data_IF_071279876484
#
_entry.id   IF_071279876484
#
_cell.length_a   1.000
_cell.length_b   1.000
_cell.length_c   1.000
_cell.angle_alpha   90.00
_cell.angle_beta   90.00
_cell.angle_gamma   90.00
#
_symmetry.space_group_name_H-M   'P 1'
#
loop_
_entity.id
_entity.type
_entity.pdbx_description
1 polymer ?
#
# COMPACT_ATOMS: atom_id res chain seq x y z
N UNK A 1 -16.79 -11.15 8.80
CA UNK A 1 -15.57 -11.35 8.83
C UNK A 1 -15.36 -12.76 7.93
N UNK A 2 -14.90 -12.62 6.45
CA UNK A 2 -14.58 -14.16 5.83
C UNK A 2 -13.28 -14.67 6.54
N UNK A 3 -13.14 -15.91 6.77
CA UNK A 3 -12.31 -16.40 7.61
C UNK A 3 -11.21 -17.23 7.19
N UNK A 4 -9.67 -17.27 6.89
CA UNK A 4 -9.01 -18.44 6.00
C UNK A 4 -8.73 -19.76 6.13
N UNK A 5 -9.09 -20.50 4.98
CA UNK A 5 -8.63 -22.38 5.68
C UNK A 5 -7.26 -22.03 6.38
N UNK A 6 -6.64 -23.09 6.92
CA UNK A 6 -5.17 -23.72 7.78
C UNK A 6 -4.21 -22.84 6.64
N UNK A 7 -4.43 -23.45 5.16
CA UNK A 7 -3.48 -23.31 4.41
C UNK A 7 -3.21 -21.88 3.60
N UNK A 8 -4.84 -21.34 4.04
CA UNK A 8 -4.45 -19.83 3.68
C UNK A 8 -4.17 -18.71 4.72
N UNK A 9 -3.77 -18.99 6.05
CA UNK A 9 -3.69 -18.25 7.01
C UNK A 9 -2.34 -18.04 7.55
N UNK A 10 -1.65 -17.13 8.19
CA UNK A 10 -0.30 -16.51 8.73
C UNK A 10 -0.87 -17.11 10.14
N UNK A 11 0.50 -18.17 10.79
CA UNK A 11 0.38 -18.72 10.91
C UNK A 11 0.26 -17.85 12.89
N UNK A 12 0.74 -16.61 13.12
CA UNK A 12 0.93 -15.61 14.14
C UNK A 12 -0.16 -14.62 14.11
N UNK A 13 -0.71 -14.30 12.99
CA UNK A 13 -2.11 -12.86 12.80
C UNK A 13 -3.10 -13.75 12.63
N UNK A 14 -3.73 -15.04 12.35
CA UNK A 14 -4.59 -15.54 11.69
C UNK A 14 -5.30 -15.49 10.88
N UNK A 15 -4.87 -14.00 9.95
CA UNK A 15 -4.94 -13.32 9.09
C UNK A 15 -5.03 -13.96 7.84
N UNK A 16 -5.00 -13.66 6.08
CA UNK A 16 -5.22 -14.68 4.90
C UNK A 16 -3.33 -14.75 5.02
N UNK A 17 -2.52 -15.01 4.03
CA UNK A 17 -1.36 -15.22 4.29
C UNK A 17 -1.11 -14.21 2.76
N UNK A 18 -0.15 -13.69 2.68
CA UNK A 18 0.27 -13.03 0.92
C UNK A 18 -0.01 -14.13 -0.24
N UNK A 19 0.06 -14.83 -0.20
CA UNK A 19 -0.70 -15.86 -1.25
C UNK A 19 -1.64 -16.07 -1.18
N UNK A 20 -2.78 -16.47 -0.44
CA UNK A 20 -4.02 -16.26 -0.30
C UNK A 20 -4.78 -14.45 -0.76
N UNK A 21 -4.18 -13.95 -0.07
CA UNK A 21 -4.87 -12.44 -0.72
C UNK A 21 -4.44 -12.10 -2.34
N UNK A 22 -3.45 -12.57 -2.87
CA UNK A 22 -3.31 -12.26 -3.98
C UNK A 22 -3.99 -13.34 -4.87
N UNK A 23 -4.55 -14.07 -4.69
CA UNK A 23 -5.91 -15.13 -4.94
C UNK A 23 -6.78 -14.54 -5.13
N UNK A 24 -7.11 -14.00 -3.67
CA UNK A 24 -8.91 -13.10 -3.63
C UNK A 24 -8.50 -11.84 -4.34
N UNK A 25 -7.65 -11.14 -4.62
CA UNK A 25 -7.81 -9.68 -5.36
C UNK A 25 -7.72 -10.44 -6.56
N UNK A 26 -7.02 -11.09 -7.57
CA UNK A 26 -7.61 -11.56 -8.53
C UNK A 26 -8.60 -11.81 -9.09
N UNK A 27 -9.84 -12.61 -7.89
CA UNK A 27 -10.59 -13.02 -8.24
C UNK A 27 -11.92 -11.92 -7.97
N UNK A 28 -11.49 -10.88 -7.25
CA UNK A 28 -12.47 -9.71 -7.09
C UNK A 28 -12.35 -8.87 -8.00
N UNK A 29 -11.08 -8.63 -8.40
CA UNK A 29 -10.69 -7.97 -9.91
C UNK A 29 -11.99 -8.72 -10.92
N UNK A 30 -11.52 -9.87 -11.22
CA UNK A 30 -12.12 -10.77 -11.98
C UNK A 30 -13.53 -10.29 -12.16
N UNK A 31 -14.27 -10.20 -10.84
CA UNK A 31 -15.71 -10.15 -11.08
C UNK A 31 -16.45 -8.62 -10.95
N UNK A 32 -15.50 -7.66 -10.54
CA UNK A 32 -15.42 -6.02 -10.52
C UNK A 32 -15.68 -5.71 -12.19
N UNK A 33 -14.78 -6.43 -13.00
CA UNK A 33 -14.83 -6.45 -14.67
C UNK A 33 -15.73 -6.66 -15.00
N UNK A 34 -16.92 -8.02 -14.77
CA UNK A 34 -17.80 -8.51 -15.16
C UNK A 34 -19.01 -7.92 -15.34
N UNK A 35 -18.69 -7.21 -14.48
CA UNK A 35 -20.31 -6.27 -13.89
C UNK A 35 -20.48 -5.09 -14.78
N UNK A 36 -21.84 -5.40 -15.07
CA UNK A 36 -22.41 -4.05 -15.95
C UNK A 36 -21.81 -2.59 -15.79
N UNK A 37 -21.90 -2.46 -14.44
CA UNK A 37 -21.38 -1.04 -13.74
C UNK A 37 -20.00 -1.02 -13.61
N UNK A 38 -18.55 -1.42 -13.59
CA UNK A 38 -17.58 -1.43 -12.70
C UNK A 38 -17.85 -1.09 -11.35
N UNK A 39 -18.56 -2.06 -10.68
CA UNK A 39 -18.59 -2.53 -9.42
C UNK A 39 -16.56 -2.02 -8.13
N UNK A 40 -16.84 -0.83 -8.00
CA UNK A 40 -15.87 -0.29 -7.22
C UNK A 40 -15.14 -1.36 -5.53
N UNK A 41 -13.81 -1.29 -6.11
CA UNK A 41 -13.12 -1.96 -4.70
C UNK A 41 -12.15 -1.16 -4.35
N UNK A 42 -11.38 -1.25 -3.11
CA UNK A 42 -10.48 -1.00 -2.73
C UNK A 42 -9.02 -1.40 -2.16
N UNK A 43 -8.18 -1.72 -2.57
CA UNK A 43 -7.02 -2.32 -2.17
C UNK A 43 -5.84 -1.26 -1.23
N UNK A 44 -5.61 -1.31 -0.12
CA UNK A 44 -4.42 -1.15 0.83
C UNK A 44 -3.52 -1.60 1.44
N UNK A 45 -1.89 -1.18 1.15
CA UNK A 45 -1.10 -1.45 1.53
C UNK A 45 -0.84 -0.70 2.92
N UNK A 46 -0.42 -1.69 4.19
CA UNK A 46 -0.25 -0.87 5.14
C UNK A 46 0.86 -1.58 6.04
N UNK A 47 1.90 -0.31 6.70
CA UNK A 47 3.11 -0.90 7.28
C UNK A 47 3.38 -0.59 8.66
N UNK A 48 4.12 -1.24 9.78
CA UNK A 48 3.60 -1.11 11.34
C UNK A 48 4.84 0.01 10.83
N UNK A 49 5.22 1.22 11.31
CA UNK A 49 5.89 2.68 11.38
C UNK A 49 7.11 1.88 12.57
N UNK A 50 8.52 2.18 11.87
CA UNK A 50 9.40 1.52 12.98
C UNK A 50 9.94 0.38 13.20
N UNK A 51 8.76 -0.57 12.97
CA UNK A 51 8.90 -1.68 13.37
C UNK A 51 9.88 -2.61 13.36
N UNK A 52 11.67 -2.31 12.99
CA UNK A 52 12.78 -2.86 13.31
C UNK A 52 13.31 -2.36 14.41
N UNK A 53 13.27 -0.50 15.00
CA UNK A 53 13.23 -0.38 16.37
C UNK A 53 12.37 -0.88 17.35
N UNK A 54 11.40 -1.49 17.10
CA UNK A 54 10.83 -2.29 18.27
C UNK A 54 11.48 -3.61 18.92
N UNK A 55 11.46 -4.26 17.39
CA UNK A 55 12.61 -5.64 17.49
C UNK A 55 13.60 -5.41 18.34
N UNK A 56 14.50 -4.24 18.13
CA UNK A 56 15.60 -3.86 19.13
C UNK A 56 15.73 -3.51 20.26
N UNK A 57 14.14 -2.88 20.62
CA UNK A 57 14.27 -2.39 22.02
C UNK A 57 13.58 -3.60 23.11
N UNK A 58 12.13 -4.14 22.31
CA UNK A 58 11.90 -5.09 23.15
C UNK A 58 11.89 -6.92 23.14
N UNK A 59 12.84 -6.45 21.68
CA UNK A 59 13.07 -8.29 21.29
C UNK A 59 12.02 -8.56 20.48
N UNK A 60 11.98 -9.83 19.52
CA UNK A 60 11.35 -10.42 18.57
C UNK A 60 9.96 -10.86 18.95
N UNK A 61 10.31 -11.42 19.97
CA UNK A 61 8.55 -11.99 20.67
C UNK A 61 7.79 -10.50 21.20
N UNK A 62 8.67 -9.09 21.40
CA UNK A 62 8.08 -7.95 21.70
C UNK A 62 7.10 -7.30 20.45
N UNK A 63 7.93 -7.63 18.99
CA UNK A 63 7.77 -7.53 17.82
C UNK A 63 6.39 -8.38 17.11
N UNK A 64 6.15 -9.81 17.70
CA UNK A 64 5.46 -10.38 17.95
C UNK A 64 4.04 -10.15 18.22
N UNK A 65 3.77 -9.89 19.68
CA UNK A 65 2.93 -9.20 20.10
C UNK A 65 2.42 -7.69 19.60
N UNK A 66 2.80 -7.00 18.98
CA UNK A 66 2.56 -5.95 18.12
C UNK A 66 1.59 -6.22 16.62
N UNK A 67 2.44 -7.37 16.31
CA UNK A 67 1.95 -7.88 15.11
C UNK A 67 0.69 -8.49 15.29
N UNK A 68 0.41 -9.78 16.36
CA UNK A 68 -0.45 -9.93 16.72
C UNK A 68 -1.63 -8.66 17.30
N UNK A 69 -1.77 -8.01 18.39
CA UNK A 69 -2.27 -6.53 18.60
C UNK A 69 -2.83 -6.05 17.14
N UNK A 70 -1.90 -5.93 16.61
CA UNK A 70 -2.14 -5.21 15.45
C UNK A 70 -3.22 -5.60 14.44
N UNK A 71 -3.38 -7.03 13.99
CA UNK A 71 -4.17 -7.50 13.45
C UNK A 71 -5.37 -7.84 14.20
N UNK A 72 -5.38 -8.06 15.79
CA UNK A 72 -6.76 -7.89 16.01
C UNK A 72 -7.64 -6.26 15.57
N UNK A 73 -7.16 -5.44 15.53
CA UNK A 73 -7.89 -3.81 15.10
C UNK A 73 -7.99 -4.17 13.90
N UNK A 74 -7.03 -4.71 13.22
CA UNK A 74 -7.57 -4.51 11.01
C UNK A 74 -8.67 -5.51 11.42
N UNK A 75 -8.83 -6.43 11.87
CA UNK A 75 -10.10 -7.29 12.44
C UNK A 75 -11.45 -7.26 12.67
N UNK A 76 -11.24 -6.08 13.77
CA UNK A 76 -12.58 -5.54 14.75
C UNK A 76 -13.12 -4.62 13.79
N UNK A 77 -12.07 -3.62 12.89
CA UNK A 77 -12.43 -2.56 12.20
C UNK A 77 -12.47 -2.65 10.57
N UNK A 78 -12.06 -3.57 9.76
CA UNK A 78 -11.79 -3.26 8.61
C UNK A 78 -13.52 -3.67 7.90
N UNK A 79 -14.16 -4.26 8.88
CA UNK A 79 -15.37 -4.54 8.45
C UNK A 79 -15.63 -5.47 7.99
N UNK A 80 -17.06 -6.54 8.09
CA UNK A 80 -17.20 -8.20 7.74
C UNK A 80 -16.85 -8.49 6.47
N UNK A 81 -16.97 -7.35 5.73
CA UNK A 81 -16.73 -7.80 4.17
C UNK A 81 -15.46 -7.83 3.37
N UNK A 82 -14.36 -7.05 4.20
CA UNK A 82 -13.10 -6.86 4.40
C UNK A 82 -12.31 -8.19 3.93
N UNK A 83 -11.42 -8.55 2.75
CA UNK A 83 -10.09 -9.09 3.50
C UNK A 83 -9.18 -8.81 3.70
N UNK A 84 -8.51 -9.37 4.71
CA UNK A 84 -7.65 -8.44 5.65
C UNK A 84 -6.26 -9.62 5.97
N UNK A 85 -5.14 -9.37 5.16
CA UNK A 85 -3.95 -10.60 4.96
C UNK A 85 -2.85 -9.59 5.96
N UNK A 86 -1.63 -10.83 6.45
CA UNK A 86 0.04 -10.37 6.86
C UNK A 86 0.22 -10.44 5.18
N UNK A 87 0.88 -9.51 4.86
CA UNK A 87 1.63 -9.78 3.14
C UNK A 87 2.42 -9.53 3.30
N UNK A 88 3.93 -9.35 4.46
CA UNK A 88 5.02 -9.45 4.73
C UNK A 88 5.13 -9.27 5.98
N UNK A 89 6.41 -8.93 6.33
CA UNK A 89 6.72 -9.00 7.40
C UNK A 89 6.37 -8.43 8.99
N UNK A 90 6.47 -6.65 8.34
CA UNK A 90 4.99 -5.79 9.21
C UNK A 90 4.12 -5.12 8.28
N UNK A 91 4.25 -5.78 6.87
CA UNK A 91 3.60 -5.67 6.26
C UNK A 91 1.83 -5.81 6.38
N UNK A 92 0.85 -5.10 6.09
CA UNK A 92 -0.35 -5.87 5.69
C UNK A 92 -1.07 -4.75 5.02
N UNK A 93 -2.26 -5.88 4.13
CA UNK A 93 -2.80 -5.76 2.90
C UNK A 93 -3.80 -6.04 3.28
N UNK A 94 -5.28 -4.53 2.87
CA UNK A 94 -6.77 -5.18 3.08
C UNK A 94 -7.17 -5.23 1.23
N UNK A 95 -8.13 -6.20 1.05
CA UNK A 95 -8.78 -5.72 -0.32
C UNK A 95 -10.70 -5.27 0.67
N UNK A 96 -10.88 -4.40 0.14
CA UNK A 96 -12.77 -3.64 0.41
C UNK A 96 -13.47 -4.18 -0.40
N UNK A 97 -13.87 -4.73 -0.76
CA UNK A 97 -14.92 -5.24 -1.32
C UNK A 97 -16.05 -3.83 -1.65
N UNK A 98 -16.69 -3.71 -3.24
CA UNK A 98 -17.92 -2.81 -3.01
C UNK A 98 -17.45 -1.62 -2.47
N UNK A 99 -16.44 -1.08 -2.46
CA UNK A 99 -16.12 -0.07 -1.29
C UNK A 99 -14.92 1.14 -2.17
N UNK A 100 -15.58 2.66 -2.17
CA UNK A 100 -15.20 3.55 -3.13
C UNK A 100 -13.93 3.88 -2.33
N UNK A 101 -12.74 4.70 -2.63
CA UNK A 101 -11.35 5.63 -2.57
C UNK A 101 -11.88 6.10 -1.09
N UNK A 102 -12.83 6.28 -1.28
CA UNK A 102 -12.71 7.56 0.32
C UNK A 102 -13.52 7.08 1.29
N UNK A 103 -13.87 6.23 1.16
CA UNK A 103 -14.60 5.18 2.66
C UNK A 103 -13.52 4.07 2.42
N UNK A 104 -12.47 3.94 1.90
CA UNK A 104 -11.52 2.85 2.31
C UNK A 104 -11.23 4.13 3.13
N UNK A 105 -10.02 4.97 2.45
CA UNK A 105 -9.83 5.81 3.65
C UNK A 105 -10.39 6.10 5.01
N UNK A 106 -11.61 6.32 4.56
CA UNK A 106 -11.68 6.34 6.07
C UNK A 106 -11.59 5.07 7.08
N UNK A 107 -11.97 4.49 6.46
CA UNK A 107 -12.19 2.75 7.41
C UNK A 107 -10.90 2.82 7.90
N UNK A 108 -9.31 3.32 7.28
CA UNK A 108 -8.01 2.74 7.61
C UNK A 108 -7.59 4.40 8.64
N UNK A 109 -8.01 5.55 8.21
CA UNK A 109 -8.16 6.72 9.43
C UNK A 109 -8.65 5.99 10.68
N UNK A 110 -9.49 4.97 10.54
CA UNK A 110 -10.13 4.84 12.02
C UNK A 110 -9.23 3.59 12.48
N UNK A 111 -8.67 2.74 11.40
CA UNK A 111 -7.92 1.56 12.29
C UNK A 111 -6.50 1.88 12.10
N UNK A 112 -5.84 3.46 11.53
CA UNK A 112 -4.82 4.15 12.26
C UNK A 112 -4.06 4.44 13.50
N UNK A 113 -5.69 5.08 13.58
CA UNK A 113 -6.09 6.05 14.92
C UNK A 113 -6.16 4.91 16.29
N UNK A 114 -7.35 4.06 16.27
CA UNK A 114 -6.92 2.83 17.19
C UNK A 114 -5.73 2.02 17.25
N UNK A 115 -4.85 2.16 16.17
CA UNK A 115 -3.31 1.57 16.33
C UNK A 115 -2.67 2.40 17.38
N UNK A 116 -2.69 3.74 16.71
CA UNK A 116 -1.88 4.59 17.67
C UNK A 116 -2.26 4.58 19.17
N UNK A 117 -3.55 4.17 19.30
CA UNK A 117 -4.10 4.52 21.07
C UNK A 117 -3.80 2.84 21.71
N UNK A 118 -3.48 2.06 20.59
CA UNK A 118 -3.26 0.54 21.69
C UNK A 118 -2.07 0.52 22.25
N UNK A 119 -2.38 0.44 23.68
CA UNK A 119 -0.86 0.11 24.34
C UNK A 119 -1.09 -1.35 24.09
N UNK A 120 0.29 -1.98 24.03
CA UNK A 120 0.78 -3.64 24.00
C UNK A 120 1.59 -3.62 25.09
N UNK A 121 1.20 -4.61 25.84
CA UNK A 121 1.90 -5.43 26.75
C UNK A 121 3.00 -6.30 26.18
N UNK A 122 4.31 -6.26 26.95
CA UNK A 122 5.11 -7.65 26.52
C UNK A 122 4.88 -8.57 27.90
N UNK A 123 5.78 -9.93 27.15
CA UNK A 123 5.60 -10.79 28.41
C UNK A 123 6.78 -10.73 29.35
N UNK A 124 7.07 -9.58 29.16
CA UNK A 124 8.49 -9.26 30.41
C UNK A 124 8.05 -8.23 31.38
N UNK A 125 5.98 -7.54 30.60
CA UNK A 125 5.63 -6.47 31.39
C UNK A 125 5.88 -5.17 31.09
N UNK A 126 6.38 -5.06 29.91
CA UNK A 126 6.91 -3.81 29.32
C UNK A 126 6.13 -3.02 28.84
N UNK A 127 5.70 -1.95 28.41
CA UNK A 127 4.38 -1.02 27.62
C UNK A 127 5.07 -0.20 26.64
N UNK A 128 4.26 -1.05 25.10
CA UNK A 128 4.58 -0.37 24.09
C UNK A 128 3.50 0.55 23.90
N UNK A 129 3.92 2.10 23.77
CA UNK A 129 2.44 3.25 23.48
C UNK A 129 2.54 3.12 21.81
N UNK A 130 1.51 2.43 21.95
CA UNK A 130 1.00 2.70 20.22
C UNK A 130 1.26 1.79 19.32
N UNK A 131 0.65 1.74 17.94
CA UNK A 131 1.25 0.71 16.89
C UNK A 131 1.18 1.93 15.76
N UNK A 132 2.12 2.96 15.15
CA UNK A 132 2.02 3.71 14.59
C UNK A 132 1.99 3.20 13.05
N UNK A 133 1.10 3.74 12.15
CA UNK A 133 1.04 2.62 10.97
C UNK A 133 0.40 3.69 9.84
N UNK A 134 1.73 2.94 9.09
CA UNK A 134 1.07 4.38 7.50
C UNK A 134 0.73 3.37 6.24
N UNK A 135 -0.48 4.03 5.84
CA UNK A 135 -0.84 3.17 5.15
C UNK A 135 -0.78 3.56 3.08
N UNK A 136 -1.44 3.06 2.29
CA UNK A 136 -2.07 3.06 0.87
C UNK A 136 -2.50 2.90 0.25
N UNK A 137 -3.69 3.67 -0.50
CA UNK A 137 -5.16 3.09 -0.63
C UNK A 137 -4.60 3.58 -2.48
N UNK A 138 -5.40 2.22 -3.11
CA UNK A 138 -5.73 2.54 -4.71
C UNK A 138 -7.00 1.20 -4.87
N UNK A 139 -7.98 2.07 -6.12
CA UNK A 139 -9.61 1.72 -6.04
C UNK A 139 -9.37 1.44 -7.43
N UNK A 140 -10.14 0.43 -8.22
CA UNK A 140 -10.57 -0.25 -9.32
C UNK A 140 -11.95 1.16 -9.11
N UNK A 141 -12.33 1.31 -10.42
CA UNK A 141 -11.32 1.58 -11.38
C UNK A 141 -10.51 2.69 -11.57
N UNK A 142 -10.57 3.68 -10.81
CA UNK A 142 -10.08 4.96 -11.25
C UNK A 142 -8.49 4.93 -11.07
N UNK A 143 -7.86 4.08 -10.28
CA UNK A 143 -6.33 4.42 -10.04
C UNK A 143 -5.97 3.11 -10.47
N UNK A 144 -6.10 2.26 -11.37
CA UNK A 144 -5.68 1.44 -11.75
C UNK A 144 -6.94 0.27 -12.23
N UNK A 145 -6.65 -0.35 -13.45
CA UNK A 145 -7.79 -1.85 -14.22
C UNK A 145 -6.97 -2.79 -13.72
N UNK A 146 -5.82 -3.35 -13.49
CA UNK A 146 -5.07 -4.09 -13.39
C UNK A 146 -4.25 -4.73 -11.73
N UNK A 147 -4.29 -5.79 -11.82
CA UNK A 147 -3.48 -6.14 -9.89
C UNK A 147 -2.41 -5.56 -9.73
N UNK A 148 -1.37 -5.72 -10.47
CA UNK A 148 -0.24 -4.98 -10.44
C UNK A 148 -0.18 -3.40 -10.15
N UNK A 149 -1.33 -2.57 -11.56
CA UNK A 149 -1.42 -1.00 -11.19
C UNK A 149 -1.87 -0.46 -9.75
N UNK A 150 -3.07 -1.50 -9.00
CA UNK A 150 -3.94 -1.43 -8.11
C UNK A 150 -2.34 -1.27 -6.81
N UNK A 151 -1.98 -2.64 -6.35
CA UNK A 151 -0.30 -2.68 -5.62
C UNK A 151 0.29 -1.74 -5.90
N UNK A 152 0.79 -1.41 -6.87
CA UNK A 152 1.86 -0.37 -7.21
C UNK A 152 1.53 0.97 -7.11
N UNK A 153 0.21 1.37 -7.29
CA UNK A 153 -0.41 2.36 -6.70
C UNK A 153 -0.68 2.64 -5.22
N UNK A 154 -0.89 1.80 -4.71
CA UNK A 154 -0.79 1.41 -2.76
C UNK A 154 0.06 2.03 -2.56
N UNK A 155 1.50 0.64 -2.81
CA UNK A 155 2.81 0.78 -2.40
C UNK A 155 3.35 2.25 -2.46
N UNK A 156 3.27 3.24 -3.68
CA UNK A 156 3.58 4.17 -3.86
C UNK A 156 2.91 5.41 -3.11
N UNK A 157 1.65 5.51 -3.05
CA UNK A 157 1.18 6.29 -1.97
C UNK A 157 1.54 5.81 0.06
N UNK A 158 1.38 4.75 0.06
CA UNK A 158 1.96 4.10 1.21
C UNK A 158 4.03 5.03 1.64
N UNK A 159 4.34 4.49 0.21
CA UNK A 159 5.88 5.29 0.29
C UNK A 159 6.03 6.83 0.45
N UNK A 160 4.61 7.43 0.01
CA UNK A 160 4.67 8.77 0.35
C UNK A 160 4.11 9.29 1.69
N UNK A 161 2.98 8.07 2.53
CA UNK A 161 2.84 8.40 3.84
C UNK A 161 4.41 8.19 4.63
N UNK A 162 5.00 7.51 3.92
CA UNK A 162 6.23 7.27 5.49
C UNK A 162 7.47 8.21 4.98
N UNK A 163 7.11 9.00 3.86
CA UNK A 163 8.15 10.19 3.70
C UNK A 163 7.53 11.26 3.82
N UNK A 164 5.88 11.20 3.94
CA UNK A 164 5.24 12.54 4.99
C UNK A 164 5.57 12.95 5.99
N UNK A 165 6.10 12.23 6.83
CA UNK A 165 5.93 12.32 8.28
C UNK A 165 5.74 10.80 9.06
N UNK A 166 5.19 9.78 8.09
CA UNK A 166 4.25 8.42 8.79
C UNK A 166 3.63 8.62 9.59
N UNK A 167 2.96 7.44 9.91
CA UNK A 167 1.52 7.73 11.30
C UNK A 167 0.47 7.92 10.01
N UNK A 168 0.02 8.13 8.89
CA UNK A 168 -0.91 8.23 8.28
C UNK A 168 -1.48 7.57 6.47
N UNK A 169 -2.52 8.17 6.11
CA UNK A 169 -2.85 7.21 5.37
C UNK A 169 -3.14 8.24 3.83
N UNK A 170 -2.43 7.50 2.44
CA UNK A 170 -2.33 8.54 1.42
C UNK A 170 -3.15 7.44 0.36
N UNK A 171 -4.22 8.22 0.13
CA UNK A 171 -4.51 8.23 -1.08
C UNK A 171 -3.65 7.95 -2.22
N UNK A 172 -4.03 7.23 -3.48
CA UNK A 172 -3.17 7.18 -4.70
C UNK A 172 -3.74 8.26 -5.33
N UNK A 173 -3.28 9.14 -6.16
CA UNK A 173 -2.97 10.54 -7.03
C UNK A 173 -2.73 9.97 -8.52
N UNK A 174 -3.73 10.07 -9.81
CA UNK A 174 -3.30 10.49 -10.82
C UNK A 174 -2.17 11.45 -10.80
N UNK A 175 -0.93 10.48 -11.26
CA UNK A 175 -0.08 11.60 -12.08
C UNK A 175 -0.47 12.18 -13.13
N UNK A 176 -1.09 13.20 -13.08
CA UNK A 176 -1.32 13.76 -14.35
C UNK A 176 -0.09 14.44 -15.08
N UNK A 177 0.01 13.61 -16.09
CA UNK A 177 1.16 14.41 -16.81
C UNK A 177 0.92 15.72 -17.04
N UNK A 178 1.89 16.54 -16.52
CA UNK A 178 2.23 17.85 -16.72
C UNK A 178 2.80 17.80 -18.02
N UNK A 179 2.04 18.99 -18.92
CA UNK A 179 2.12 19.08 -20.37
C UNK A 179 3.91 19.54 -20.91
N UNK A 180 4.39 18.40 -21.38
CA UNK A 180 5.72 18.37 -21.89
C UNK A 180 6.22 19.96 -22.49
N UNK A 181 5.45 20.60 -22.98
CA UNK A 181 5.74 21.60 -23.77
C UNK A 181 6.26 23.13 -22.82
N UNK A 182 6.35 22.70 -21.33
CA UNK A 182 6.35 23.73 -20.45
C UNK A 182 8.20 23.92 -20.38
N UNK A 183 8.76 22.56 -20.55
CA UNK A 183 10.22 22.98 -20.21
C UNK A 183 11.18 22.05 -21.18
N UNK A 184 10.50 21.37 -22.19
CA UNK A 184 10.98 21.15 -23.44
C UNK A 184 11.01 21.59 -24.73
N UNK A 185 12.47 21.96 -25.62
CA UNK A 185 12.12 22.04 -26.73
C UNK A 185 11.32 21.47 -27.69
N UNK A 186 10.86 21.55 -29.29
CA UNK A 186 10.59 20.59 -29.81
C UNK A 186 10.96 19.93 -30.61
N UNK A 187 12.24 19.66 -30.66
CA UNK A 187 13.47 18.77 -31.33
C UNK A 187 13.83 17.80 -30.28
N UNK A 188 13.80 18.05 -29.04
CA UNK A 188 13.62 16.93 -27.32
C UNK A 188 12.38 16.44 -27.46
N UNK A 189 11.12 16.95 -28.11
CA UNK A 189 9.72 16.06 -27.81
C UNK A 189 9.88 15.00 -29.06
N UNK A 190 10.36 15.71 -30.56
CA UNK A 190 10.77 14.48 -31.51
C UNK A 190 11.98 13.65 -31.49
N UNK A 191 13.10 13.61 -30.44
CA UNK A 191 13.67 13.20 -30.45
C UNK A 191 13.33 12.00 -29.41
N UNK A 192 12.27 12.62 -28.18
CA UNK A 192 11.78 11.55 -27.12
C UNK A 192 10.81 10.62 -28.32
N UNK A 193 9.86 10.76 -28.84
CA UNK A 193 9.17 10.01 -29.61
C UNK A 193 9.98 9.38 -30.67
N UNK A 194 10.86 9.45 -31.03
CA UNK A 194 11.68 8.58 -31.93
C UNK A 194 11.85 7.46 -31.30
N UNK A 195 12.51 7.67 -29.94
CA UNK A 195 12.96 6.62 -28.64
C UNK A 195 12.08 5.54 -28.23
N UNK A 196 11.05 6.14 -28.03
CA UNK A 196 10.21 5.58 -27.65
C UNK A 196 9.47 4.62 -28.89
N UNK A 197 9.15 5.11 -29.92
CA UNK A 197 9.02 4.05 -31.08
C UNK A 197 10.05 3.10 -31.70
N UNK A 198 11.42 3.11 -31.05
CA UNK A 198 12.32 2.51 -31.36
C UNK A 198 12.78 1.70 -30.47
N UNK A 199 12.45 2.06 -29.00
CA UNK A 199 12.60 1.21 -27.71
C UNK A 199 11.04 -0.04 -27.19
N UNK A 200 9.95 0.62 -28.02
CA UNK A 200 8.76 -0.21 -28.27
C UNK A 200 8.36 0.34 -26.66
N UNK A 201 8.77 1.66 -26.05
CA UNK A 201 8.28 2.08 -24.73
C UNK A 201 7.59 3.33 -24.74
N UNK A 202 7.04 3.60 -23.55
CA UNK A 202 5.90 4.73 -23.69
C UNK A 202 7.32 5.66 -23.29
N UNK A 203 6.81 7.34 -23.88
CA UNK A 203 7.46 8.15 -23.75
C UNK A 203 7.78 9.05 -22.24
N UNK A 204 6.38 8.59 -21.77
CA UNK A 204 6.80 8.67 -20.01
C UNK A 204 7.80 7.62 -19.39
N UNK A 205 7.23 6.25 -19.80
CA UNK A 205 8.54 5.79 -18.66
C UNK A 205 9.89 6.10 -19.38
N UNK A 206 10.06 6.26 -20.35
CA UNK A 206 11.76 6.58 -20.76
C UNK A 206 11.88 8.42 -19.98
N UNK A 207 10.79 8.89 -19.50
CA UNK A 207 10.87 10.03 -18.88
C UNK A 207 11.40 10.24 -17.44
N UNK A 208 10.33 8.84 -16.89
CA UNK A 208 10.94 8.50 -15.70
C UNK A 208 12.04 7.80 -15.87
N UNK A 209 12.64 7.12 -16.34
CA UNK A 209 13.75 6.38 -16.44
C UNK A 209 14.95 7.55 -16.31
N UNK A 210 15.13 8.75 -17.45
CA UNK A 210 15.32 9.63 -17.51
C UNK A 210 15.67 10.40 -16.25
N UNK A 211 14.55 10.66 -15.45
CA UNK A 211 14.47 11.51 -13.75
C UNK A 211 15.33 10.85 -13.16
N UNK A 212 15.25 9.21 -12.90
CA UNK A 212 15.94 8.41 -12.21
C UNK A 212 17.03 8.43 -12.02
N UNK A 213 17.82 8.66 -13.88
CA UNK A 213 19.06 8.68 -14.00
C UNK A 213 19.94 9.70 -13.72
N UNK A 214 18.81 10.65 -13.53
CA UNK A 214 19.40 11.97 -13.48
C UNK A 214 19.27 12.74 -11.66
N UNK A 215 18.28 11.91 -11.29
CA UNK A 215 18.34 11.86 -9.36
C UNK A 215 19.52 11.38 -8.97
N UNK A 216 19.92 9.97 -9.28
CA UNK A 216 20.93 9.17 -9.15
C UNK A 216 22.51 9.39 -9.38
N UNK A 217 22.64 10.50 -10.61
CA UNK A 217 24.05 11.08 -10.92
C UNK A 217 23.94 12.31 -10.68
N UNK A 218 23.50 12.72 -9.30
CA UNK A 218 23.26 13.98 -8.68
C UNK A 218 23.63 13.64 -7.04
N UNK A 219 23.47 12.25 -6.71
CA UNK A 219 23.13 11.31 -5.48
C UNK A 219 21.54 11.60 -4.72
N UNK A 220 20.63 12.03 -5.03
CA UNK A 220 19.87 12.98 -4.73
C UNK A 220 18.97 11.14 -4.80
N UNK A 221 19.37 10.36 -3.79
CA UNK A 221 18.78 8.72 -3.90
C UNK A 221 17.34 8.87 -2.83
N UNK A 222 17.60 9.84 -1.69
CA UNK A 222 16.36 9.74 -0.88
C UNK A 222 16.05 11.33 -0.71
N UNK A 223 14.70 11.42 -0.46
CA UNK A 223 14.19 12.82 -0.04
C UNK A 223 14.32 12.90 1.70
N UNK A 224 15.37 13.58 2.33
CA UNK A 224 15.26 13.94 3.47
C UNK A 224 14.05 14.21 3.97
N UNK A 225 13.31 12.99 4.59
CA UNK A 225 11.91 13.35 5.32
C UNK A 225 11.90 12.73 6.80
#
# INVERSE_FOLDING_TARGET
>A
MTKPQTSQADELTSLFNRKAFLAELSGVLSQAKLSTHEVPFSVALIDIDRFYDINERYGHAGGDKILEAFSQIVQEMAGDDALSSRYGGDEFAIIFPNTEREQAFLRLEQIRIAASQREVVTTKGEHIPGIPVSAGVASFPIDGRSENELLRKSDQALYRAKVAGRDQVRLSYEERMVPKTSHFTQTQLERLSKLSEERSVSEADLLREAMDDLLTKYGVNKIES
#
